data_IF_562691787594
#
_entry.id   IF_562691787594
#
_cell.length_a   1.000
_cell.length_b   1.000
_cell.length_c   1.000
_cell.angle_alpha   90.00
_cell.angle_beta   90.00
_cell.angle_gamma   90.00
#
_symmetry.space_group_name_H-M   'P 1'
#
loop_
_entity.id
_entity.type
_entity.pdbx_description
1 polymer ?
2 non-polymer ?
3 water ?
#
# COMPACT_ATOMS: atom_id res chain seq x y z
N UNK A 1 -1.46 -8.09 -19.83
CA UNK A 1 -0.28 -8.02 -18.97
C UNK A 1 -0.21 -6.69 -18.22
N UNK A 2 -0.56 -6.71 -16.95
CA UNK A 2 -0.52 -5.51 -16.12
C UNK A 2 0.92 -5.25 -15.70
N UNK A 3 1.33 -3.99 -15.81
CA UNK A 3 2.66 -3.55 -15.40
C UNK A 3 2.45 -2.28 -14.60
N UNK A 4 2.67 -2.38 -13.28
CA UNK A 4 2.49 -1.24 -12.37
C UNK A 4 3.64 -0.25 -12.38
N UNK A 5 4.69 -0.47 -13.15
CA UNK A 5 5.85 0.42 -13.13
C UNK A 5 5.45 1.86 -13.42
N UNK A 6 5.94 2.78 -12.60
CA UNK A 6 5.69 4.20 -12.81
C UNK A 6 5.71 4.98 -11.51
N UNK A 7 5.45 6.27 -11.65
CA UNK A 7 5.35 7.19 -10.55
C UNK A 7 3.91 7.69 -10.47
N UNK A 8 3.38 7.73 -9.26
CA UNK A 8 1.95 7.98 -9.06
C UNK A 8 1.72 8.94 -7.91
N UNK A 9 0.79 9.89 -8.10
CA UNK A 9 0.49 10.89 -7.09
C UNK A 9 -0.90 10.64 -6.52
N UNK A 10 -1.02 10.76 -5.20
CA UNK A 10 -2.30 10.48 -4.55
C UNK A 10 -3.38 11.48 -4.96
N UNK A 11 -4.52 10.96 -5.39
CA UNK A 11 -5.70 11.76 -5.73
C UNK A 11 -6.76 11.73 -4.65
N UNK A 12 -7.07 10.56 -4.10
CA UNK A 12 -8.05 10.44 -3.03
C UNK A 12 -7.59 9.36 -2.08
N UNK A 13 -8.05 9.49 -0.83
CA UNK A 13 -7.75 8.56 0.24
C UNK A 13 -8.97 8.57 1.17
N UNK A 14 -9.77 7.51 1.08
CA UNK A 14 -11.07 7.38 1.71
C UNK A 14 -11.02 6.39 2.87
N UNK A 15 -11.53 6.82 4.02
CA UNK A 15 -11.71 6.00 5.22
C UNK A 15 -10.38 5.47 5.79
N UNK A 16 -9.28 6.22 5.60
CA UNK A 16 -7.97 5.79 6.09
C UNK A 16 -7.89 5.85 7.61
N UNK A 17 -8.54 6.84 8.23
CA UNK A 17 -8.43 6.94 9.68
C UNK A 17 -9.10 5.75 10.38
N UNK A 18 -10.22 5.27 9.85
CA UNK A 18 -10.88 4.10 10.44
C UNK A 18 -10.05 2.85 10.20
N UNK A 19 -9.42 2.74 9.04
CA UNK A 19 -8.47 1.66 8.80
C UNK A 19 -7.35 1.68 9.86
N UNK A 20 -6.79 2.85 10.11
CA UNK A 20 -5.71 2.94 11.10
C UNK A 20 -6.24 2.70 12.50
N UNK A 21 -7.43 3.21 12.81
CA UNK A 21 -8.01 2.93 14.12
C UNK A 21 -8.19 1.43 14.33
N UNK A 22 -8.61 0.69 13.29
CA UNK A 22 -8.71 -0.76 13.41
C UNK A 22 -7.35 -1.42 13.67
N UNK A 23 -6.25 -0.78 13.26
CA UNK A 23 -4.89 -1.25 13.57
C UNK A 23 -4.40 -0.73 14.93
N UNK A 24 -5.27 -0.07 15.69
CA UNK A 24 -4.95 0.44 17.02
C UNK A 24 -3.89 1.54 16.99
N UNK A 25 -3.79 2.29 15.90
CA UNK A 25 -2.91 3.46 15.84
C UNK A 25 -3.51 4.59 16.67
N UNK A 26 -2.66 5.31 17.41
CA UNK A 26 -3.22 6.26 18.36
C UNK A 26 -3.77 7.47 17.59
N UNK A 27 -4.71 8.18 18.22
CA UNK A 27 -5.50 9.15 17.44
C UNK A 27 -4.61 10.27 16.91
N UNK A 28 -3.65 10.74 17.70
CA UNK A 28 -2.76 11.80 17.23
C UNK A 28 -2.00 11.39 15.98
N UNK A 29 -1.50 10.15 15.93
CA UNK A 29 -0.82 9.69 14.72
C UNK A 29 -1.80 9.42 13.57
N UNK A 30 -3.04 9.02 13.89
CA UNK A 30 -4.03 8.85 12.84
C UNK A 30 -4.26 10.16 12.11
N UNK A 31 -4.30 11.25 12.88
CA UNK A 31 -4.58 12.61 12.41
C UNK A 31 -3.39 13.24 11.66
N UNK A 32 -2.17 12.78 11.97
CA UNK A 32 -0.96 13.13 11.22
C UNK A 32 -0.92 12.33 9.92
N UNK A 33 -1.15 11.03 10.02
CA UNK A 33 -0.99 10.13 8.88
C UNK A 33 -2.01 10.40 7.78
N UNK A 34 -3.21 10.82 8.15
CA UNK A 34 -4.23 11.07 7.13
C UNK A 34 -4.07 12.41 6.46
N UNK A 35 -3.25 13.32 7.01
CA UNK A 35 -2.90 14.52 6.29
C UNK A 35 -1.86 14.24 5.20
N UNK A 36 -1.18 13.10 5.26
CA UNK A 36 -0.11 12.84 4.31
C UNK A 36 -0.67 12.35 2.98
N UNK A 37 -0.01 12.75 1.91
CA UNK A 37 -0.41 12.38 0.55
C UNK A 37 0.81 11.79 -0.14
N UNK A 38 1.20 10.58 0.24
CA UNK A 38 2.43 10.01 -0.30
C UNK A 38 2.28 9.67 -1.78
N UNK A 39 3.40 9.75 -2.48
CA UNK A 39 3.53 9.23 -3.83
C UNK A 39 3.82 7.73 -3.77
N UNK A 40 3.56 7.05 -4.89
CA UNK A 40 4.02 5.67 -5.12
C UNK A 40 4.98 5.64 -6.29
N UNK A 41 6.14 5.05 -6.07
CA UNK A 41 7.11 4.71 -7.11
C UNK A 41 7.22 3.20 -7.15
N UNK A 42 6.86 2.63 -8.29
CA UNK A 42 6.78 1.19 -8.43
C UNK A 42 7.71 0.79 -9.56
N UNK A 43 8.49 -0.25 -9.32
CA UNK A 43 9.25 -0.89 -10.40
C UNK A 43 8.88 -2.35 -10.38
N UNK A 44 8.29 -2.82 -11.46
CA UNK A 44 7.95 -4.23 -11.63
C UNK A 44 9.01 -4.83 -12.56
N UNK A 45 9.75 -5.81 -12.07
CA UNK A 45 10.96 -6.34 -12.72
C UNK A 45 10.76 -7.85 -12.71
N UNK A 46 10.07 -8.36 -13.73
CA UNK A 46 9.68 -9.75 -13.70
C UNK A 46 8.72 -9.96 -12.54
N UNK A 47 8.93 -11.00 -11.72
CA UNK A 47 8.10 -11.15 -10.52
C UNK A 47 8.66 -10.39 -9.32
N UNK A 48 9.73 -9.63 -9.50
CA UNK A 48 10.31 -8.84 -8.42
C UNK A 48 9.66 -7.46 -8.43
N UNK A 49 8.93 -7.14 -7.36
CA UNK A 49 8.20 -5.89 -7.23
C UNK A 49 8.83 -5.03 -6.14
N UNK A 50 9.04 -3.76 -6.44
CA UNK A 50 9.37 -2.76 -5.44
C UNK A 50 8.28 -1.68 -5.47
N UNK A 51 7.64 -1.44 -4.33
CA UNK A 51 6.62 -0.40 -4.19
C UNK A 51 7.13 0.55 -3.12
N UNK A 52 7.53 1.75 -3.53
CA UNK A 52 7.99 2.77 -2.61
C UNK A 52 6.84 3.74 -2.33
N UNK A 53 6.44 3.85 -1.07
CA UNK A 53 5.45 4.84 -0.63
C UNK A 53 6.22 5.99 0.01
N UNK A 54 6.17 7.16 -0.63
CA UNK A 54 7.13 8.23 -0.41
C UNK A 54 6.45 9.49 0.12
N UNK A 55 7.01 10.04 1.19
CA UNK A 55 6.58 11.34 1.69
C UNK A 55 7.73 11.93 2.50
N UNK A 56 7.62 13.23 2.80
CA UNK A 56 8.61 13.85 3.68
C UNK A 56 8.45 13.35 5.11
N UNK A 57 7.22 13.01 5.53
CA UNK A 57 7.03 12.49 6.88
C UNK A 57 7.71 11.14 7.05
N UNK A 58 7.63 10.31 6.02
CA UNK A 58 8.15 8.96 6.12
C UNK A 58 8.08 8.28 4.77
N UNK A 59 9.01 7.38 4.54
CA UNK A 59 8.87 6.44 3.44
C UNK A 59 8.63 5.04 4.00
N UNK A 60 7.85 4.25 3.27
CA UNK A 60 7.67 2.83 3.58
C UNK A 60 7.88 2.06 2.29
N UNK A 61 8.84 1.14 2.32
CA UNK A 61 9.35 0.46 1.13
C UNK A 61 8.94 -1.01 1.22
N UNK A 62 8.27 -1.49 0.18
CA UNK A 62 8.04 -2.92 -0.01
C UNK A 62 8.91 -3.38 -1.16
N UNK A 63 9.51 -4.53 -0.96
CA UNK A 63 10.48 -5.11 -1.90
C UNK A 63 10.31 -6.62 -1.75
N UNK A 64 9.69 -7.27 -2.74
CA UNK A 64 9.31 -8.67 -2.58
C UNK A 64 9.23 -9.35 -3.94
N UNK A 65 9.02 -10.66 -3.89
CA UNK A 65 8.80 -11.48 -5.07
C UNK A 65 7.35 -11.95 -5.09
N UNK A 66 6.66 -11.71 -6.19
CA UNK A 66 5.28 -12.19 -6.28
C UNK A 66 5.24 -13.69 -6.06
N UNK A 67 4.26 -14.12 -5.26
CA UNK A 67 4.06 -15.52 -4.97
C UNK A 67 4.85 -16.08 -3.81
N UNK A 68 5.70 -15.29 -3.16
CA UNK A 68 6.58 -15.79 -2.11
C UNK A 68 6.31 -15.08 -0.79
N UNK A 69 5.86 -15.83 0.21
CA UNK A 69 5.63 -15.25 1.54
C UNK A 69 6.92 -14.64 2.07
N UNK A 70 6.79 -13.49 2.75
CA UNK A 70 7.93 -12.84 3.38
C UNK A 70 7.48 -12.14 4.67
N UNK A 71 8.45 -11.82 5.50
CA UNK A 71 8.21 -11.09 6.73
C UNK A 71 8.21 -9.59 6.45
N UNK A 72 7.06 -8.97 6.67
CA UNK A 72 6.88 -7.53 6.47
C UNK A 72 6.92 -6.84 7.83
N UNK A 73 7.86 -5.91 8.01
CA UNK A 73 7.98 -5.11 9.25
C UNK A 73 7.19 -3.81 9.09
N UNK A 74 6.01 -3.76 9.73
CA UNK A 74 5.14 -2.59 9.75
C UNK A 74 5.13 -1.89 11.12
N UNK A 75 6.19 -2.04 11.93
CA UNK A 75 6.11 -1.53 13.32
C UNK A 75 6.04 -0.01 13.39
N UNK A 76 6.51 0.71 12.35
CA UNK A 76 6.38 2.15 12.27
C UNK A 76 4.98 2.61 11.92
N UNK A 77 4.17 1.73 11.37
CA UNK A 77 2.77 2.03 11.09
C UNK A 77 1.94 1.67 12.32
N UNK A 78 1.90 0.37 12.71
CA UNK A 78 1.03 -0.06 13.80
C UNK A 78 1.69 -0.90 14.88
N UNK A 79 3.02 -0.94 14.93
CA UNK A 79 3.75 -1.71 15.95
C UNK A 79 3.52 -3.20 15.78
N UNK A 80 3.43 -3.65 14.52
CA UNK A 80 3.20 -5.06 14.22
C UNK A 80 4.03 -5.45 13.01
N UNK A 81 4.29 -6.76 12.91
CA UNK A 81 4.90 -7.41 11.76
C UNK A 81 3.96 -8.51 11.26
N UNK A 82 4.04 -8.81 9.95
CA UNK A 82 3.18 -9.81 9.33
C UNK A 82 3.99 -10.73 8.44
N UNK A 83 3.41 -11.89 8.13
CA UNK A 83 3.92 -12.80 7.11
C UNK A 83 3.05 -12.60 5.88
N UNK A 84 3.63 -12.01 4.85
CA UNK A 84 2.87 -11.42 3.76
C UNK A 84 3.13 -12.17 2.47
N UNK A 85 2.06 -12.33 1.68
CA UNK A 85 2.16 -12.88 0.34
C UNK A 85 1.39 -11.98 -0.64
N UNK A 86 2.03 -11.66 -1.76
CA UNK A 86 1.43 -10.86 -2.84
C UNK A 86 1.31 -11.77 -4.05
N UNK A 87 0.11 -11.86 -4.63
CA UNK A 87 -0.17 -12.80 -5.69
C UNK A 87 -0.96 -12.11 -6.80
N UNK A 88 -0.82 -12.62 -8.01
CA UNK A 88 -1.63 -12.14 -9.13
C UNK A 88 -2.99 -12.80 -9.07
N UNK A 89 -4.03 -11.98 -9.30
CA UNK A 89 -5.42 -12.44 -9.29
C UNK A 89 -6.04 -11.77 -10.51
N UNK A 90 -5.90 -12.41 -11.67
CA UNK A 90 -6.28 -11.75 -12.91
C UNK A 90 -5.37 -10.58 -13.16
N UNK A 91 -5.96 -9.41 -13.43
CA UNK A 91 -5.22 -8.17 -13.60
C UNK A 91 -5.04 -7.41 -12.29
N UNK A 92 -5.40 -8.02 -11.16
CA UNK A 92 -5.24 -7.40 -9.86
C UNK A 92 -4.08 -8.05 -9.11
N UNK A 93 -3.51 -7.29 -8.18
CA UNK A 93 -2.48 -7.76 -7.27
C UNK A 93 -3.13 -7.85 -5.89
N UNK A 94 -3.12 -9.04 -5.30
CA UNK A 94 -3.74 -9.33 -4.01
C UNK A 94 -2.67 -9.55 -2.97
N UNK A 95 -2.78 -8.89 -1.83
CA UNK A 95 -1.82 -9.04 -0.76
C UNK A 95 -2.54 -9.50 0.49
N UNK A 96 -2.05 -10.57 1.10
CA UNK A 96 -2.57 -11.09 2.37
C UNK A 96 -1.46 -10.92 3.41
N UNK A 97 -1.77 -10.24 4.53
CA UNK A 97 -0.80 -9.96 5.58
C UNK A 97 -1.23 -10.76 6.80
N UNK A 98 -0.62 -11.92 6.98
CA UNK A 98 -0.96 -12.78 8.11
C UNK A 98 -0.31 -12.27 9.38
N UNK A 99 -1.08 -12.29 10.48
CA UNK A 99 -0.57 -11.76 11.73
C UNK A 99 -1.66 -11.69 12.79
N UNK A 100 -1.45 -10.82 13.76
CA UNK A 100 -2.36 -10.76 14.89
C UNK A 100 -3.76 -10.38 14.44
N UNK A 101 -3.87 -9.42 13.51
CA UNK A 101 -5.15 -8.90 13.04
C UNK A 101 -5.80 -9.81 11.99
N UNK A 102 -7.12 -9.97 12.08
CA UNK A 102 -7.86 -10.76 11.10
C UNK A 102 -8.11 -9.97 9.82
N UNK A 103 -8.03 -10.66 8.69
CA UNK A 103 -8.43 -10.15 7.39
C UNK A 103 -7.63 -8.97 6.91
N UNK A 104 -6.34 -8.96 7.19
CA UNK A 104 -5.47 -7.84 6.85
C UNK A 104 -4.87 -8.04 5.47
N UNK A 105 -5.03 -7.05 4.60
CA UNK A 105 -4.42 -7.13 3.29
C UNK A 105 -4.80 -5.96 2.42
N UNK A 106 -4.50 -6.10 1.14
CA UNK A 106 -4.86 -5.05 0.19
C UNK A 106 -4.93 -5.62 -1.21
N UNK A 107 -5.51 -4.81 -2.10
CA UNK A 107 -5.73 -5.15 -3.49
C UNK A 107 -5.36 -3.94 -4.34
N UNK A 108 -4.58 -4.17 -5.41
CA UNK A 108 -4.09 -3.10 -6.26
C UNK A 108 -4.37 -3.44 -7.73
N UNK A 109 -4.84 -2.45 -8.48
CA UNK A 109 -5.11 -2.66 -9.89
C UNK A 109 -4.98 -1.33 -10.61
N UNK A 110 -5.07 -1.35 -11.93
CA UNK A 110 -4.99 -0.13 -12.74
C UNK A 110 -6.28 0.03 -13.50
N UNK A 111 -6.82 1.26 -13.50
CA UNK A 111 -7.90 1.68 -14.41
C UNK A 111 -7.39 2.91 -15.15
N UNK A 112 -7.09 2.74 -16.45
CA UNK A 112 -6.67 3.90 -17.22
C UNK A 112 -5.40 4.47 -16.65
N UNK A 113 -5.45 5.76 -16.29
CA UNK A 113 -4.30 6.43 -15.70
C UNK A 113 -4.33 6.41 -14.17
N UNK A 114 -5.16 5.55 -13.59
CA UNK A 114 -5.36 5.49 -12.15
C UNK A 114 -4.82 4.17 -11.58
N UNK A 115 -4.04 4.29 -10.53
CA UNK A 115 -3.65 3.19 -9.66
C UNK A 115 -4.63 3.14 -8.49
N UNK A 116 -5.35 2.02 -8.36
CA UNK A 116 -6.36 1.80 -7.34
C UNK A 116 -5.79 0.86 -6.29
N UNK A 117 -6.02 1.20 -5.03
CA UNK A 117 -5.45 0.45 -3.91
C UNK A 117 -6.51 0.40 -2.84
N UNK A 118 -7.07 -0.78 -2.60
CA UNK A 118 -8.01 -1.04 -1.51
C UNK A 118 -7.27 -1.80 -0.41
N UNK A 119 -7.24 -1.22 0.79
CA UNK A 119 -6.62 -1.90 1.92
C UNK A 119 -7.67 -2.20 2.96
N UNK A 120 -7.48 -3.32 3.69
CA UNK A 120 -8.52 -3.86 4.54
C UNK A 120 -7.93 -4.48 5.80
N UNK A 121 -8.68 -4.37 6.91
CA UNK A 121 -8.36 -5.12 8.13
C UNK A 121 -9.62 -5.18 8.96
N UNK A 122 -9.90 -6.36 9.54
CA UNK A 122 -11.03 -6.56 10.44
C UNK A 122 -12.31 -6.03 9.83
N UNK A 123 -12.45 -6.20 8.51
CA UNK A 123 -13.64 -5.77 7.82
C UNK A 123 -13.72 -4.30 7.50
N UNK A 124 -12.76 -3.53 7.93
CA UNK A 124 -12.68 -2.10 7.65
C UNK A 124 -11.93 -1.91 6.35
N UNK A 125 -12.43 -1.01 5.51
CA UNK A 125 -11.93 -0.84 4.15
C UNK A 125 -11.52 0.61 3.91
N UNK A 126 -10.31 0.80 3.36
CA UNK A 126 -9.82 2.10 2.93
C UNK A 126 -9.50 2.00 1.45
N UNK A 127 -9.96 2.97 0.66
CA UNK A 127 -9.74 2.96 -0.79
C UNK A 127 -8.91 4.19 -1.16
N UNK A 128 -7.84 3.95 -1.91
CA UNK A 128 -6.99 5.04 -2.40
C UNK A 128 -6.93 4.99 -3.91
N UNK A 129 -6.77 6.15 -4.52
CA UNK A 129 -6.59 6.23 -5.97
C UNK A 129 -5.48 7.22 -6.25
N UNK A 130 -4.57 6.83 -7.12
CA UNK A 130 -3.42 7.62 -7.51
C UNK A 130 -3.48 7.86 -9.02
N UNK A 131 -2.93 8.97 -9.45
CA UNK A 131 -2.87 9.28 -10.88
C UNK A 131 -1.44 9.14 -11.40
N UNK A 132 -1.29 8.57 -12.60
CA UNK A 132 0.06 8.40 -13.15
C UNK A 132 0.63 9.77 -13.53
N UNK A 133 1.87 10.04 -13.09
CA UNK A 133 2.51 11.32 -13.33
C UNK A 133 3.86 11.08 -14.00
N UNK A 134 4.45 12.17 -14.52
CA UNK A 134 5.71 12.07 -15.25
C UNK A 134 6.79 13.01 -14.76
N UNK A 135 6.53 13.88 -13.79
CA UNK A 135 7.54 14.81 -13.33
C UNK A 135 8.23 14.13 -12.17
N UNK A 136 9.53 13.91 -12.27
CA UNK A 136 10.12 13.12 -11.20
C UNK A 136 10.80 13.98 -10.15
N UNK A 137 10.81 13.46 -8.93
CA UNK A 137 11.53 14.03 -7.80
C UNK A 137 12.61 13.05 -7.35
N UNK A 138 13.72 13.60 -6.86
CA UNK A 138 14.71 12.74 -6.21
C UNK A 138 14.22 12.32 -4.83
N UNK A 139 14.60 11.11 -4.43
CA UNK A 139 14.31 10.60 -3.08
C UNK A 139 15.41 9.63 -2.64
X LIG B 1 1.10 4.78 4.51
X LIG B 1 0.49 5.62 10.49
X LIG B 1 0.29 6.92 5.38
X LIG B 1 3.87 7.61 4.62
X LIG B 1 4.80 5.62 5.60
X LIG B 1 0.33 5.01 3.39
X LIG B 1 -0.45 7.12 4.22
X LIG B 1 1.89 3.47 4.54
X LIG B 1 -0.44 6.15 3.24
X LIG B 1 3.93 6.60 5.74
X LIG B 1 0.29 7.86 6.35
X LIG B 1 -1.19 6.38 2.13
X LIG B 1 2.99 6.69 6.96
X LIG B 1 1.88 5.64 6.84
X LIG B 1 3.67 6.50 8.30
X LIG B 1 2.71 6.59 9.49
X LIG B 1 1.02 5.54 8.04
X LIG B 1 1.38 5.89 9.29
X LIG B 1 1.12 5.75 5.56
X LIG B 1 -0.04 4.81 10.40
X LIG B 1 -0.17 6.29 10.72
X LIG B 1 0.96 5.46 11.33
X LIG B 1 4.73 8.02 4.45
X LIG B 1 3.25 8.35 4.76
X LIG B 1 3.63 7.24 3.75
X LIG B 1 5.39 5.51 4.88
X LIG B 1 4.93 4.93 6.21
X LIG B 1 0.30 4.40 2.67
X LIG B 1 -0.97 7.89 4.13
X LIG B 1 1.63 2.85 3.83
X LIG B 1 1.80 2.94 5.35
X LIG B 1 2.84 3.57 4.42
X LIG B 1 -0.39 8.35 6.28
X LIG B 1 -0.89 5.90 1.49
X LIG B 1 2.60 7.57 6.98
X LIG B 1 2.31 4.77 6.82
X LIG B 1 4.41 7.09 8.43
X LIG B 1 4.10 5.62 8.34
X LIG B 1 2.51 7.53 9.67
X LIG B 1 3.16 6.34 10.31
X LIG B 1 0.17 5.22 7.90
#
# INVERSE_FOLDING_TARGET
PVDFTGYWKMLVNENFEEYLRALDVNVALRKIANLLKPDKEIVQDGDHMIIRTLSTFRNYIMDFQVGKEFEEDLTGIDDRKCMTTVSWDGDKLQCVQKGEKEGRGWTQWIEGDELHLEMRVEGVVCKQVFKKVQHHHHHH
HVJ C11 C12 C13 C14 C15 C16 C17 C18 C19 C10 O01 O02 C03 C04 C05 C06 C07 C08 C09 H121 H123 H122 H141 H142 H143 H152 H151 H161 H171 H183 H181 H182 H011 H021 H031 H041 H051 H052 H061 H062 H071
#
